data_IF_148262502170
#
_entry.id   IF_148262502170
#
_cell.length_a   1.000
_cell.length_b   1.000
_cell.length_c   1.000
_cell.angle_alpha   90.00
_cell.angle_beta   90.00
_cell.angle_gamma   90.00
#
_symmetry.space_group_name_H-M   'P 1'
#
loop_
_entity.id
_entity.type
_entity.pdbx_description
1 polymer ?
#
# COMPACT_ATOMS: atom_id res chain seq x y z
N UNK A 1 -6.03 2.94 -22.40
CA UNK A 1 -4.80 3.27 -21.76
C UNK A 1 -4.93 2.08 -21.03
N UNK A 2 -3.95 1.49 -20.53
CA UNK A 2 -3.47 0.63 -19.91
C UNK A 2 -3.05 1.68 -18.09
N UNK A 3 -3.45 1.31 -17.21
CA UNK A 3 -3.68 1.83 -15.96
C UNK A 3 -2.19 1.48 -15.47
N UNK A 4 -1.88 3.10 -15.17
CA UNK A 4 -0.34 3.29 -14.65
C UNK A 4 -0.39 2.94 -13.10
N UNK A 5 0.66 1.81 -13.26
CA UNK A 5 0.98 0.77 -11.98
C UNK A 5 1.92 2.46 -11.35
N UNK A 6 1.16 2.22 -10.43
CA UNK A 6 2.05 3.29 -9.34
C UNK A 6 2.05 2.46 -7.81
N UNK A 7 2.32 3.14 -6.84
CA UNK A 7 2.56 2.53 -5.19
C UNK A 7 1.06 2.62 -5.13
N UNK A 8 0.12 1.97 -3.93
CA UNK A 8 -1.11 2.04 -3.70
C UNK A 8 -1.30 3.60 -3.14
N UNK A 9 -2.19 3.92 -3.21
CA UNK A 9 -2.23 5.60 -2.89
C UNK A 9 -1.81 6.21 -1.11
N UNK A 10 -2.20 4.65 -0.50
CA UNK A 10 -2.26 4.72 1.40
C UNK A 10 -1.24 5.04 1.44
N UNK A 11 -0.05 4.29 1.00
CA UNK A 11 1.39 4.25 1.08
C UNK A 11 1.73 6.02 0.85
N UNK A 12 1.30 6.34 -0.36
CA UNK A 12 1.97 7.72 -0.52
C UNK A 12 1.48 9.01 0.49
N UNK A 13 0.11 8.59 0.15
CA UNK A 13 -0.84 9.70 1.51
C UNK A 13 -0.35 9.61 2.89
N UNK A 14 0.09 8.38 3.24
CA UNK A 14 1.01 8.02 4.72
C UNK A 14 2.23 8.78 4.47
N UNK A 15 3.33 8.53 3.40
CA UNK A 15 4.44 8.87 3.40
C UNK A 15 4.47 10.57 3.57
N UNK A 16 3.56 11.42 3.00
CA UNK A 16 3.36 13.20 3.57
C UNK A 16 3.11 13.18 4.46
N UNK A 17 2.00 12.30 4.77
CA UNK A 17 1.18 13.30 6.40
C UNK A 17 2.71 12.64 6.82
N UNK A 18 3.27 11.74 7.43
CA UNK A 18 4.67 11.54 7.99
C UNK A 18 5.63 12.69 7.96
N UNK A 19 5.65 13.05 6.43
CA UNK A 19 6.71 13.99 6.19
C UNK A 19 6.38 15.35 7.16
N UNK A 20 5.15 15.44 7.07
CA UNK A 20 4.51 16.99 7.50
C UNK A 20 4.83 16.78 8.90
N UNK A 21 4.43 15.78 9.66
CA UNK A 21 4.34 15.43 10.79
C UNK A 21 5.78 15.52 11.88
N UNK A 22 6.91 15.29 10.48
CA UNK A 22 8.33 15.60 10.89
C UNK A 22 9.14 16.61 11.16
N UNK A 23 8.51 17.30 9.90
CA UNK A 23 8.69 18.96 9.61
C UNK A 23 9.78 19.03 8.61
N UNK A 24 9.83 17.99 7.67
CA UNK A 24 10.55 17.25 6.36
C UNK A 24 9.98 18.36 5.47
N UNK A 25 8.82 18.37 5.65
CA UNK A 25 7.91 19.75 4.53
C UNK A 25 7.25 20.15 5.14
N UNK A 26 6.49 21.39 4.48
CA UNK A 26 5.71 22.20 4.83
C UNK A 26 4.24 21.41 4.97
N UNK A 27 3.31 21.95 5.81
CA UNK A 27 1.90 21.44 5.88
C UNK A 27 1.17 21.24 4.99
N UNK A 28 1.26 22.54 4.38
CA UNK A 28 0.97 23.36 3.24
C UNK A 28 1.40 22.17 1.99
N UNK A 29 2.48 22.21 1.79
CA UNK A 29 3.17 21.11 0.44
C UNK A 29 2.81 20.04 0.72
N UNK A 30 2.52 19.52 1.71
CA UNK A 30 1.88 18.04 2.06
C UNK A 30 0.29 18.09 1.63
N UNK A 31 -0.60 18.88 1.90
CA UNK A 31 -1.65 19.22 1.50
C UNK A 31 -1.74 19.17 0.37
N UNK A 32 -1.34 19.82 -0.72
CA UNK A 32 -0.81 19.76 -1.68
C UNK A 32 -0.30 18.85 -2.82
N UNK A 33 0.17 18.11 -2.26
CA UNK A 33 0.54 16.81 -2.81
C UNK A 33 -0.80 15.76 -2.06
N UNK A 34 -1.37 15.72 -1.13
CA UNK A 34 -2.34 14.77 -1.10
C UNK A 34 -3.31 14.72 -2.00
N UNK A 35 -3.94 16.02 -2.22
CA UNK A 35 -5.00 16.68 -3.42
C UNK A 35 -4.87 16.33 -4.71
N UNK A 36 -3.26 16.26 -4.85
CA UNK A 36 -2.61 15.92 -6.06
C UNK A 36 -2.93 14.52 -6.69
N UNK A 37 -2.56 13.69 -5.31
CA UNK A 37 -2.11 12.20 -5.42
C UNK A 37 -4.01 11.61 -5.40
N UNK A 38 -4.86 12.44 -4.97
CA UNK A 38 -6.04 11.35 -4.58
C UNK A 38 -6.99 12.54 -5.57
N UNK A 39 -6.37 13.33 -6.70
CA UNK A 39 -7.28 14.38 -7.18
C UNK A 39 -8.77 14.95 -6.75
N UNK A 40 -8.69 14.78 -5.26
CA UNK A 40 -9.55 15.47 -4.87
C UNK A 40 -8.87 16.90 -3.58
N UNK A 41 -10.15 17.74 -3.72
CA UNK A 41 -9.57 19.38 -2.61
C UNK A 41 -10.26 18.61 -1.47
N UNK A 42 -11.55 17.94 -1.29
CA UNK A 42 -11.77 17.86 0.10
C UNK A 42 -12.26 16.22 0.46
N UNK A 43 -12.35 16.18 1.59
CA UNK A 43 -12.02 14.90 2.51
C UNK A 43 -13.51 14.67 3.13
N UNK A 44 -14.11 13.70 2.96
CA UNK A 44 -15.56 13.47 3.86
C UNK A 44 -15.42 12.78 4.67
N UNK A 45 -15.67 13.54 6.42
CA UNK A 45 -15.77 12.89 7.04
C UNK A 45 -17.25 12.05 7.40
N UNK A 46 -16.82 10.47 7.81
CA UNK A 46 -18.15 9.98 7.99
C UNK A 46 -18.03 9.87 9.79
N UNK A 47 -19.67 10.17 9.95
CA UNK A 47 -19.89 10.62 11.52
C UNK A 47 -20.75 10.11 11.77
N UNK A 48 -21.38 8.88 11.94
CA UNK A 48 -22.99 8.43 12.63
C UNK A 48 -23.70 9.39 12.07
N UNK A 49 -24.35 9.42 10.93
CA UNK A 49 -24.78 10.13 10.31
C UNK A 49 -25.12 11.47 9.58
N UNK A 50 -23.83 11.99 9.26
CA UNK A 50 -23.37 13.49 8.62
C UNK A 50 -22.33 13.42 7.97
N UNK A 51 -22.26 13.85 7.07
CA UNK A 51 -20.98 14.02 6.18
C UNK A 51 -20.75 15.47 6.14
N UNK A 52 -19.24 15.40 7.07
CA UNK A 52 -18.94 16.90 7.69
C UNK A 52 -17.89 16.79 6.45
N UNK A 53 -17.66 18.12 5.60
CA UNK A 53 -15.90 18.29 4.76
C UNK A 53 -15.06 18.81 5.63
N UNK A 54 -14.04 18.12 5.27
CA UNK A 54 -12.48 18.53 5.63
C UNK A 54 -11.65 19.25 4.60
N UNK A 55 -10.67 20.15 4.72
CA UNK A 55 -9.68 20.13 4.27
C UNK A 55 -8.78 18.93 4.08
N UNK A 56 -8.03 18.33 2.93
CA UNK A 56 -6.89 18.40 3.45
C UNK A 56 -5.77 18.77 4.51
N UNK A 57 -5.70 19.99 4.07
CA UNK A 57 -4.89 20.86 4.99
C UNK A 57 -5.23 20.45 6.94
N UNK A 58 -6.59 20.38 6.86
CA UNK A 58 -6.64 20.44 8.34
C UNK A 58 -6.19 18.98 8.65
N UNK A 59 -6.64 17.93 7.76
CA UNK A 59 -6.12 16.63 8.16
C UNK A 59 -4.68 16.57 8.66
N UNK A 60 -3.89 17.37 7.55
CA UNK A 60 -2.46 17.30 7.57
C UNK A 60 -2.52 17.81 9.25
N UNK A 61 -2.50 18.52 9.38
CA UNK A 61 -2.69 19.35 10.62
C UNK A 61 -2.95 18.44 12.19
N UNK A 62 -3.93 17.73 11.88
CA UNK A 62 -4.46 16.58 12.47
C UNK A 62 -3.42 15.41 12.72
N UNK A 63 -3.17 14.86 11.60
CA UNK A 63 -1.96 14.42 11.68
C UNK A 63 -0.62 14.48 12.44
N UNK A 64 -0.35 15.85 12.10
CA UNK A 64 1.20 16.57 12.15
C UNK A 64 1.04 16.83 13.53
N UNK A 65 -0.12 16.89 14.38
CA UNK A 65 -0.20 17.03 15.72
C UNK A 65 -0.41 16.06 16.76
N UNK A 66 -0.93 14.79 16.04
CA UNK A 66 -0.82 13.11 16.71
C UNK A 66 0.25 12.89 17.35
N UNK A 67 0.55 12.00 18.14
CA UNK A 67 1.55 11.60 19.42
C UNK A 67 2.25 10.17 18.69
N UNK A 68 1.57 9.93 17.77
CA UNK A 68 2.33 8.96 16.99
C UNK A 68 2.23 9.10 15.55
N UNK A 69 3.18 8.43 14.45
CA UNK A 69 3.41 8.40 13.63
C UNK A 69 1.74 7.93 12.67
N UNK A 70 1.55 8.26 11.25
CA UNK A 70 0.59 7.60 10.71
C UNK A 70 1.06 5.92 10.47
N UNK A 71 0.28 5.68 10.22
CA UNK A 71 0.49 3.97 9.66
C UNK A 71 -0.62 3.46 8.31
N UNK A 72 0.27 2.53 7.46
CA UNK A 72 -0.53 2.29 6.56
C UNK A 72 -0.77 0.65 6.54
N UNK A 73 -2.25 0.35 6.33
CA UNK A 73 -2.77 -0.61 6.28
C UNK A 73 -3.27 -1.30 4.66
N UNK A 74 -2.64 -2.27 4.26
CA UNK A 74 -3.26 -3.08 3.10
C UNK A 74 -3.57 -4.03 3.07
N UNK A 75 -4.84 -4.67 3.25
CA UNK A 75 -5.58 -5.41 3.21
C UNK A 75 -5.75 -5.99 2.37
N UNK A 76 -5.70 -7.67 2.64
CA UNK A 76 -6.27 -8.52 1.63
C UNK A 76 -7.07 -9.49 1.74
N UNK A 77 -7.57 -10.21 1.09
CA UNK A 77 -8.48 -11.56 1.35
C UNK A 77 -7.60 -12.28 2.87
N UNK A 78 -8.61 -12.56 3.67
CA UNK A 78 -7.98 -13.07 4.42
C UNK A 78 -6.94 -12.76 5.36
N UNK A 79 -6.72 -11.51 5.19
CA UNK A 79 -5.39 -11.01 6.12
C UNK A 79 -5.86 -9.09 6.27
N UNK A 80 -6.85 -8.83 7.31
CA UNK A 80 -7.45 -7.33 7.24
C UNK A 80 -6.65 -6.27 7.95
N UNK A 81 -4.93 -7.02 7.54
CA UNK A 81 -3.96 -5.70 8.16
C UNK A 81 -4.41 -4.55 9.23
N UNK A 82 -5.22 -5.54 10.10
CA UNK A 82 -5.48 -4.03 11.47
C UNK A 82 -6.64 -3.24 11.25
N UNK A 83 -7.40 -3.65 10.34
CA UNK A 83 -8.46 -2.53 9.66
C UNK A 83 -9.78 -3.07 10.01
N UNK A 84 -10.46 -2.65 10.37
CA UNK A 84 -12.01 -2.65 10.89
C UNK A 84 -12.63 -3.27 9.91
N UNK A 85 -13.48 -4.59 10.74
CA UNK A 85 -14.80 -5.30 9.68
C UNK A 85 -16.00 -4.21 9.31
N UNK A 86 -16.42 -3.14 9.80
CA UNK A 86 -16.81 -2.12 9.42
C UNK A 86 -16.13 -0.54 7.84
N UNK A 87 -15.17 -0.76 8.47
CA UNK A 87 -14.17 -0.02 6.84
C UNK A 87 -13.98 -0.97 5.92
N UNK A 88 -13.64 -2.33 6.43
CA UNK A 88 -13.21 -3.15 4.93
C UNK A 88 -14.49 -3.32 4.30
N UNK A 89 -16.01 -3.04 4.55
CA UNK A 89 -17.18 -3.75 3.95
C UNK A 89 -17.27 -2.26 3.12
N UNK A 90 -16.63 -1.26 3.36
CA UNK A 90 -16.89 0.11 2.08
C UNK A 90 -15.81 0.66 1.22
N UNK A 91 -14.32 -0.16 1.73
CA UNK A 91 -13.36 0.24 1.12
C UNK A 91 -12.73 0.02 -0.71
N UNK A 92 -11.97 0.46 -1.55
CA UNK A 92 -11.18 0.29 -2.38
C UNK A 92 -10.17 -0.53 -2.02
N UNK A 93 -9.82 -2.04 -1.62
CA UNK A 93 -8.59 -2.66 -0.97
C UNK A 93 -7.23 -2.06 -1.51
N UNK A 94 -7.69 -2.30 -2.94
CA UNK A 94 -6.23 -1.77 -3.77
C UNK A 94 -5.41 -0.51 -3.59
N UNK A 95 -6.53 0.34 -2.94
CA UNK A 95 -6.06 1.92 -2.50
C UNK A 95 -5.63 1.55 -1.44
N UNK A 96 -5.59 0.62 -0.45
CA UNK A 96 -4.94 0.74 1.08
C UNK A 96 -5.95 1.58 2.16
N UNK A 97 -5.04 1.75 3.04
CA UNK A 97 -5.68 2.34 4.45
C UNK A 97 -4.70 3.57 4.78
N UNK A 98 -4.75 4.31 5.78
CA UNK A 98 -4.13 5.17 6.07
C UNK A 98 -4.58 5.78 7.99
N UNK A 99 -4.19 4.70 8.57
CA UNK A 99 -4.44 4.96 10.44
C UNK A 99 -4.05 6.17 10.60
N UNK A 100 -4.94 7.43 10.58
CA UNK A 100 -4.06 8.75 11.36
C UNK A 100 -4.20 8.77 13.00
N UNK A 101 -4.49 7.48 13.44
CA UNK A 101 -4.65 7.42 14.81
C UNK A 101 -5.14 6.05 15.16
N UNK A 102 -5.64 6.05 16.32
CA UNK A 102 -6.08 4.61 17.32
C UNK A 102 -7.74 4.50 16.68
N UNK A 103 -8.25 5.61 16.34
CA UNK A 103 -9.94 6.03 16.41
C UNK A 103 -10.04 6.83 14.64
N UNK A 104 -9.25 6.34 14.00
CA UNK A 104 -9.53 7.51 12.95
C UNK A 104 -8.65 7.01 11.63
N UNK A 105 -9.26 6.35 10.51
CA UNK A 105 -8.99 5.98 9.22
C UNK A 105 -9.33 6.46 8.18
N UNK A 106 -8.13 7.53 7.52
CA UNK A 106 -8.26 7.59 6.08
C UNK A 106 -8.66 6.38 5.21
N UNK A 107 -9.30 6.25 4.25
CA UNK A 107 -9.70 5.17 3.40
C UNK A 107 -10.37 5.65 1.66
N UNK A 108 -10.33 5.11 0.92
CA UNK A 108 -11.33 5.21 0.11
C UNK A 108 -12.36 4.35 -0.35
N UNK A 109 -12.84 5.12 -0.35
CA UNK A 109 -14.97 4.14 -0.81
C UNK A 109 -15.11 3.69 -2.00
N UNK A 110 -16.10 2.92 -2.20
CA UNK A 110 -16.77 2.14 -3.39
C UNK A 110 -16.83 3.37 -4.90
N UNK A 111 -16.95 4.89 -4.47
CA UNK A 111 -17.15 5.73 -5.35
C UNK A 111 -15.49 6.49 -5.92
N UNK A 112 -14.42 5.93 -5.48
CA UNK A 112 -13.38 6.59 -5.09
C UNK A 112 -13.31 7.67 -4.08
N UNK A 113 -14.10 8.22 -3.53
CA UNK A 113 -13.83 9.23 -2.73
C UNK A 113 -13.01 9.20 -1.54
N UNK A 114 -12.54 9.98 -0.93
CA UNK A 114 -11.48 9.62 0.19
C UNK A 114 -12.21 9.88 1.59
N UNK A 115 -12.32 9.17 2.52
CA UNK A 115 -12.95 9.69 3.60
C UNK A 115 -11.83 9.13 4.81
N UNK A 116 -12.70 10.30 5.71
CA UNK A 116 -12.22 9.61 7.50
C UNK A 116 -13.08 9.07 8.16
N UNK A 117 -13.21 7.76 8.13
CA UNK A 117 -13.98 6.82 9.27
C UNK A 117 -13.67 7.30 11.06
N UNK A 118 -14.39 7.53 11.73
CA UNK A 118 -13.86 7.39 12.92
C UNK A 118 -14.26 6.11 13.61
N UNK A 119 -13.38 5.02 13.48
CA UNK A 119 -13.40 3.84 13.49
C UNK A 119 -12.26 3.58 14.40
N UNK A 120 -11.85 2.53 15.34
CA UNK A 120 -10.97 1.83 16.22
C UNK A 120 -10.68 1.10 15.41
N UNK A 121 -9.27 0.95 15.50
CA UNK A 121 -8.14 0.19 14.56
C UNK A 121 -7.42 -0.01 15.28
N UNK A 122 -6.19 -1.27 14.41
CA UNK A 122 -5.16 -1.67 15.32
C UNK A 122 -4.41 -2.03 13.62
N UNK A 123 -4.20 -1.00 12.67
CA UNK A 123 -3.24 -1.01 11.80
C UNK A 123 -1.75 -0.78 12.47
N UNK A 124 -1.31 -1.82 11.82
CA UNK A 124 0.72 -1.86 12.81
C UNK A 124 1.63 -0.94 11.98
N UNK A 125 2.62 -0.93 13.11
CA UNK A 125 3.97 0.09 12.58
C UNK A 125 4.72 -1.21 12.02
N UNK A 126 5.48 -1.62 11.39
CA UNK A 126 6.92 -2.14 10.93
C UNK A 126 7.89 -1.96 10.96
N UNK A 127 8.74 -2.46 11.12
CA UNK A 127 10.45 -2.10 11.13
C UNK A 127 10.90 -2.05 9.53
N UNK A 128 11.40 -1.21 9.09
CA UNK A 128 11.84 -1.33 7.52
C UNK A 128 12.57 -2.20 7.44
N UNK A 129 13.84 -2.27 8.47
CA UNK A 129 14.66 -3.62 8.38
C UNK A 129 14.76 -4.63 8.66
N UNK A 130 14.11 -4.96 9.81
CA UNK A 130 12.75 -6.66 9.78
C UNK A 130 12.14 -7.32 8.24
N UNK A 131 11.33 -5.92 8.07
CA UNK A 131 10.71 -6.09 6.59
C UNK A 131 11.39 -6.65 5.59
N UNK A 132 12.63 -5.77 5.52
CA UNK A 132 13.30 -6.00 3.98
C UNK A 132 14.31 -7.60 4.06
N UNK A 133 14.55 -7.51 5.48
CA UNK A 133 15.14 -9.03 5.47
C UNK A 133 14.29 -9.77 5.66
N UNK A 134 13.51 -10.04 5.55
CA UNK A 134 12.15 -10.50 5.84
C UNK A 134 11.91 -10.89 3.69
N UNK A 135 11.53 -10.09 3.44
CA UNK A 135 11.92 -9.89 1.75
C UNK A 135 12.93 -10.25 1.20
N UNK A 136 14.28 -10.17 1.72
CA UNK A 136 15.09 -10.59 0.87
C UNK A 136 15.50 -12.67 1.35
N UNK A 137 14.81 -12.87 2.45
CA UNK A 137 14.89 -14.31 2.76
C UNK A 137 14.01 -14.72 1.57
N UNK A 138 12.47 -14.57 1.87
CA UNK A 138 11.08 -14.36 1.08
C UNK A 138 11.84 -14.66 -0.76
N UNK A 139 12.48 -13.82 -1.04
CA UNK A 139 12.63 -13.73 -2.73
C UNK A 139 13.90 -14.99 -2.91
N UNK A 140 14.89 -15.52 -1.91
CA UNK A 140 15.35 -16.16 -2.67
C UNK A 140 14.61 -17.68 -1.71
N UNK A 141 13.94 -17.94 -1.65
CA UNK A 141 13.27 -19.08 -0.90
C UNK A 141 12.77 -19.20 -1.95
N UNK A 142 11.68 -18.23 -2.30
CA UNK A 142 10.63 -18.39 -3.72
C UNK A 142 11.55 -18.35 -4.82
N UNK A 143 12.03 -17.83 -5.02
CA UNK A 143 13.36 -17.91 -6.21
C UNK A 143 13.62 -19.82 -6.67
N UNK A 144 13.97 -20.07 -5.18
CA UNK A 144 14.46 -21.62 -5.27
C UNK A 144 13.14 -22.70 -5.71
N UNK A 145 12.36 -22.39 -5.21
CA UNK A 145 11.18 -23.28 -4.82
C UNK A 145 10.04 -23.44 -6.29
N UNK A 146 10.07 -22.05 -7.12
CA UNK A 146 9.55 -21.51 -8.85
C UNK A 146 10.47 -21.98 -9.62
N UNK A 147 11.92 -22.02 -9.11
CA UNK A 147 12.23 -22.28 -10.42
C UNK A 147 12.38 -24.06 -10.29
N UNK A 148 12.20 -24.95 -9.39
CA UNK A 148 12.00 -26.14 -9.37
C UNK A 148 10.79 -26.55 -9.86
N UNK A 149 10.19 -25.46 -10.36
CA UNK A 149 8.53 -25.74 -10.82
C UNK A 149 8.30 -26.04 -12.22
N UNK A 150 9.26 -26.11 -13.36
CA UNK A 150 9.20 -25.60 -14.93
C UNK A 150 8.03 -25.12 -15.09
N UNK A 151 8.32 -23.55 -14.47
CA UNK A 151 7.14 -22.68 -14.67
C UNK A 151 6.71 -22.15 -16.31
N UNK A 152 5.95 -22.55 -16.96
CA UNK A 152 5.80 -21.87 -18.45
C UNK A 152 4.51 -21.25 -18.26
N UNK A 153 4.92 -19.10 -18.91
CA UNK A 153 3.74 -18.17 -18.95
C UNK A 153 4.33 -17.12 -19.58
N UNK A 154 3.10 -16.50 -19.86
CA UNK A 154 3.46 -15.08 -20.67
C UNK A 154 3.88 -14.38 -19.89
N UNK A 155 4.72 -13.73 -19.90
CA UNK A 155 5.34 -12.52 -19.37
C UNK A 155 5.15 -11.05 -19.87
N UNK A 156 4.56 -11.12 -21.65
CA UNK A 156 4.48 -9.83 -21.66
C UNK A 156 3.32 -8.84 -20.85
N UNK A 157 2.13 -8.61 -20.07
CA UNK A 157 1.49 -8.41 -19.46
C UNK A 157 2.49 -7.88 -17.97
N UNK A 158 3.55 -9.01 -17.68
CA UNK A 158 4.14 -7.90 -16.35
C UNK A 158 5.24 -7.20 -16.93
N UNK A 159 6.23 -7.46 -17.69
CA UNK A 159 6.89 -6.42 -18.87
C UNK A 159 6.20 -5.31 -18.73
N UNK A 160 5.02 -5.18 -19.38
CA UNK A 160 4.33 -4.44 -19.75
C UNK A 160 3.99 -3.58 -18.50
N UNK A 161 3.31 -3.71 -17.42
CA UNK A 161 3.29 -3.37 -15.99
C UNK A 161 4.45 -2.67 -15.74
N UNK A 162 5.69 -3.38 -15.26
CA UNK A 162 6.77 -3.10 -15.48
C UNK A 162 6.98 -1.63 -15.72
N UNK A 163 7.04 -1.76 -16.85
CA UNK A 163 7.51 -0.84 -17.87
C UNK A 163 6.86 0.90 -17.68
N UNK A 164 5.64 0.75 -17.51
CA UNK A 164 4.77 1.45 -16.98
C UNK A 164 4.52 2.03 -15.61
N UNK A 165 5.32 1.03 -15.03
CA UNK A 165 5.60 1.84 -13.19
C UNK A 165 6.05 2.99 -13.08
N UNK A 166 5.86 3.43 -12.38
CA UNK A 166 6.18 5.22 -12.15
C UNK A 166 6.66 5.53 -10.46
N UNK A 167 7.61 6.15 -10.42
CA UNK A 167 8.07 6.50 -9.05
C UNK A 167 7.53 7.58 -8.40
N UNK A 168 6.22 8.29 -8.93
CA UNK A 168 5.36 9.24 -8.53
C UNK A 168 5.01 9.73 -7.05
N UNK A 169 5.55 11.21 -7.27
CA UNK A 169 4.23 11.77 -5.73
C UNK A 169 5.19 10.98 -4.50
N UNK A 170 6.52 10.86 -4.62
CA UNK A 170 7.21 10.48 -3.20
C UNK A 170 7.70 11.87 -2.81
N UNK A 171 7.64 11.78 -0.82
CA UNK A 171 8.18 13.03 -0.50
C UNK A 171 9.87 13.56 -0.45
N UNK A 172 10.20 14.75 -0.65
CA UNK A 172 12.08 14.86 -1.76
C UNK A 172 12.98 14.36 -0.36
N UNK A 173 12.18 14.63 0.82
CA UNK A 173 13.01 14.14 2.02
C UNK A 173 13.42 12.28 2.45
N UNK A 174 12.69 11.36 1.47
CA UNK A 174 12.66 9.84 1.92
C UNK A 174 14.65 9.58 1.41
N UNK A 175 14.93 8.85 2.33
CA UNK A 175 15.91 8.25 2.28
C UNK A 175 16.01 7.59 0.86
N UNK A 176 17.16 7.15 0.16
CA UNK A 176 17.87 6.20 -0.83
C UNK A 176 17.34 5.18 -0.61
N UNK A 177 17.43 4.64 0.76
CA UNK A 177 17.07 3.31 1.30
C UNK A 177 15.84 2.87 1.21
N UNK A 178 14.98 3.80 1.68
CA UNK A 178 13.41 4.01 1.75
C UNK A 178 13.03 3.77 0.18
N UNK A 179 13.44 4.57 -0.73
CA UNK A 179 13.25 4.47 -1.95
C UNK A 179 13.37 3.08 -2.75
N UNK A 180 14.23 2.83 -2.66
CA UNK A 180 15.17 1.55 -2.91
C UNK A 180 14.09 0.04 -2.59
N UNK A 181 13.86 0.59 -1.12
CA UNK A 181 12.95 -0.43 -0.90
C UNK A 181 11.28 -0.55 -1.19
N UNK A 182 11.09 0.63 -1.41
CA UNK A 182 9.46 0.96 -1.91
C UNK A 182 9.67 0.30 -3.53
N UNK A 183 10.63 0.69 -4.25
CA UNK A 183 10.53 0.22 -5.85
C UNK A 183 10.55 -1.15 -5.51
N UNK A 184 11.53 -2.25 -5.34
CA UNK A 184 11.71 -3.49 -5.22
C UNK A 184 10.23 -4.16 -4.72
N UNK A 185 9.59 -3.36 -3.56
CA UNK A 185 8.39 -4.20 -3.17
C UNK A 185 7.32 -4.02 -4.38
N UNK A 186 7.38 -2.89 -4.79
CA UNK A 186 6.21 -2.86 -5.91
C UNK A 186 6.60 -3.62 -6.75
N UNK A 187 7.45 -4.13 -7.50
CA UNK A 187 8.08 -4.20 -8.61
C UNK A 187 7.92 -5.95 -8.43
N UNK A 188 7.97 -6.40 -7.06
CA UNK A 188 7.98 -7.76 -6.80
C UNK A 188 6.17 -7.91 -6.56
N UNK A 189 5.49 -7.00 -6.34
CA UNK A 189 3.83 -7.24 -5.92
C UNK A 189 3.70 -7.32 -7.67
N UNK A 190 3.80 -6.32 -8.69
CA UNK A 190 3.77 -6.54 -9.86
C UNK A 190 4.25 -8.20 -10.70
N UNK A 191 5.00 -8.85 -10.24
CA UNK A 191 5.54 -9.90 -10.86
C UNK A 191 4.79 -11.24 -10.42
N UNK A 192 4.68 -10.61 -8.67
CA UNK A 192 4.11 -11.98 -8.35
C UNK A 192 2.81 -12.00 -8.65
N UNK A 193 1.43 -10.69 -8.67
CA UNK A 193 0.28 -10.63 -9.29
C UNK A 193 -0.17 -11.35 -10.20
N UNK A 194 1.13 -10.75 -11.20
CA UNK A 194 1.37 -10.98 -13.07
C UNK A 194 1.47 -12.33 -13.01
N UNK A 195 2.37 -13.34 -12.51
CA UNK A 195 2.48 -14.65 -12.31
C UNK A 195 1.62 -15.15 -11.67
N UNK A 196 0.73 -14.83 -10.97
CA UNK A 196 -0.74 -15.69 -9.68
C UNK A 196 -1.55 -15.24 -11.07
N UNK A 197 -1.90 -14.30 -11.78
CA UNK A 197 -2.96 -14.01 -13.11
C UNK A 197 -2.81 -14.84 -14.26
N UNK A 198 -1.47 -15.33 -14.61
CA UNK A 198 -0.66 -15.61 -15.84
C UNK A 198 -1.02 -17.47 -15.53
N UNK A 199 -1.93 -18.07 -14.99
CA UNK A 199 -2.01 -19.14 -14.57
C UNK A 199 -2.33 -20.13 -15.50
N UNK A 200 -1.60 -20.61 -16.88
CA UNK A 200 -1.71 -21.57 -17.85
C UNK A 200 -1.90 -23.01 -17.58
N UNK A 201 -2.74 -23.67 -17.84
CA UNK A 201 -3.40 -25.25 -17.08
C UNK A 201 -2.66 -26.26 -17.20
N UNK A 202 -1.45 -26.18 -17.69
CA UNK A 202 -0.27 -27.30 -17.79
C UNK A 202 0.05 -28.01 -16.68
N UNK A 203 0.15 -27.73 -15.34
CA UNK A 203 0.54 -28.49 -14.14
C UNK A 203 -0.40 -29.15 -13.86
N UNK A 204 0.22 -30.14 -12.79
CA UNK A 204 -0.48 -31.03 -11.97
C UNK A 204 -1.50 -30.19 -10.50
N UNK A 205 -2.44 -29.52 -10.24
CA UNK A 205 -3.47 -29.14 -9.13
C UNK A 205 -2.65 -28.90 -8.01
N UNK A 206 -1.38 -29.79 -7.43
CA UNK A 206 -0.89 -29.62 -6.10
C UNK A 206 0.63 -28.78 -6.61
N UNK A 207 0.76 -28.63 -7.81
CA UNK A 207 2.15 -28.07 -8.48
C UNK A 207 1.56 -26.54 -8.43
N UNK A 208 0.48 -26.33 -9.22
CA UNK A 208 -0.56 -25.45 -9.06
C UNK A 208 -0.63 -24.36 -7.89
N UNK A 209 -1.40 -25.08 -6.76
CA UNK A 209 -1.45 -24.67 -5.65
C UNK A 209 -0.19 -24.02 -4.74
N UNK A 210 0.70 -24.99 -4.89
CA UNK A 210 1.78 -25.00 -4.24
C UNK A 210 2.79 -23.59 -4.51
N UNK A 211 2.70 -23.25 -6.39
CA UNK A 211 3.42 -21.94 -6.78
C UNK A 211 2.34 -20.70 -6.28
N UNK A 212 0.81 -21.11 -6.16
CA UNK A 212 -0.11 -19.83 -5.94
C UNK A 212 0.52 -19.14 -4.16
N UNK A 213 0.50 -20.41 -3.46
CA UNK A 213 1.00 -20.15 -2.03
C UNK A 213 1.98 -19.34 -1.49
N UNK A 214 3.33 -19.50 -3.30
CA UNK A 214 4.42 -19.01 -2.54
C UNK A 214 4.33 -17.52 -3.32
N UNK A 215 3.74 -17.90 -4.26
CA UNK A 215 3.33 -16.42 -4.67
C UNK A 215 2.31 -15.05 -4.30
N UNK A 216 1.54 -15.59 -3.48
CA UNK A 216 0.64 -15.30 -2.79
C UNK A 216 2.03 -14.61 -1.16
N UNK A 217 2.72 -15.74 -0.71
CA UNK A 217 3.61 -15.09 0.36
C UNK A 217 4.46 -13.74 -0.29
N UNK A 218 5.49 -13.91 -1.64
CA UNK A 218 6.22 -12.41 -1.84
C UNK A 218 5.07 -11.66 -1.84
N UNK A 219 3.69 -11.66 -2.19
CA UNK A 219 2.88 -10.38 -2.11
C UNK A 219 2.94 -10.19 -0.84
N UNK A 220 2.30 -10.80 0.05
CA UNK A 220 2.09 -10.28 1.44
C UNK A 220 3.59 -9.82 1.96
N UNK A 221 4.63 -10.22 2.42
CA UNK A 221 5.64 -10.14 2.39
C UNK A 221 6.30 -8.68 2.02
N UNK A 222 6.10 -8.48 0.71
CA UNK A 222 6.16 -7.38 0.04
C UNK A 222 5.47 -6.18 0.28
N UNK A 223 4.17 -6.37 0.40
CA UNK A 223 3.24 -5.28 0.99
C UNK A 223 3.85 -4.81 2.60
N UNK A 224 4.40 -5.89 3.38
CA UNK A 224 4.50 -5.56 5.02
C UNK A 224 5.80 -4.05 4.53
N UNK A 225 6.68 -4.31 3.47
CA UNK A 225 7.97 -3.69 3.02
C UNK A 225 7.01 -2.18 2.70
N UNK A 226 5.77 -2.18 1.84
CA UNK A 226 5.50 -1.05 1.86
C UNK A 226 4.89 -0.10 2.89
N UNK A 227 4.15 -0.79 3.73
CA UNK A 227 3.46 -0.55 5.02
C UNK A 227 4.73 0.10 5.40
N UNK A 228 5.68 -0.32 5.85
CA UNK A 228 6.92 -0.41 6.77
C UNK A 228 7.99 0.83 5.98
N UNK A 229 7.53 1.27 5.01
CA UNK A 229 8.62 2.88 4.58
C UNK A 229 7.83 3.81 5.03
N UNK A 230 6.48 4.06 5.36
CA UNK A 230 5.72 4.84 6.14
C UNK A 230 6.15 5.08 7.23
N UNK A 231 6.44 4.46 7.68
CA UNK A 231 6.61 4.72 9.60
C UNK A 231 8.53 5.56 9.81
N UNK A 232 8.87 6.07 8.97
CA UNK A 232 9.88 6.13 9.12
C UNK A 232 10.48 7.46 8.40
#
# INVERSE_FOLDING_TARGET
>A
MSPEHAFPPAVLLGLWLNAAQTGSVSQTDAANALEAITEQVDVQIVNNSVGLESSWLDLVRTAASAAEPVAVGLPVPGDPAGVPVGVLATISVDSGVVAINRTQVLCQDSNAEWVLMNETNNVLHYDLSQTRRSLMEQISESANQLAASDLVGDETEILAALESFRTLHIPPHISKRSTEALELAARIIIIAQGAIANTSALHSPSTDRRRLQILENLVTVARTVLQSVVAF
#
